data_IF_259127003569
#
_entry.id   IF_259127003569
#
_cell.length_a   1.000
_cell.length_b   1.000
_cell.length_c   1.000
_cell.angle_alpha   90.00
_cell.angle_beta   90.00
_cell.angle_gamma   90.00
#
_symmetry.space_group_name_H-M   'P 1'
#
loop_
_entity.id
_entity.type
_entity.pdbx_description
1 polymer ?
#
# COMPACT_ATOMS: atom_id res chain seq x y z
N UNK A 1 12.66 15.47 13.05
CA UNK A 1 11.03 15.57 12.32
C UNK A 1 11.39 13.65 12.45
N UNK A 2 11.02 13.05 13.16
CA UNK A 2 10.69 11.84 13.45
C UNK A 2 9.95 10.93 11.93
N UNK A 3 11.66 9.60 11.46
CA UNK A 3 11.56 8.57 10.80
C UNK A 3 9.62 8.36 10.92
N UNK A 4 9.21 8.12 9.53
CA UNK A 4 7.90 6.94 9.35
C UNK A 4 8.68 5.85 8.54
N UNK A 5 9.94 5.80 7.84
CA UNK A 5 10.10 4.76 7.75
C UNK A 5 11.70 4.53 7.98
N UNK A 6 12.64 3.55 8.32
CA UNK A 6 13.98 3.17 7.54
C UNK A 6 14.66 1.97 7.36
N UNK A 7 15.31 2.71 6.67
CA UNK A 7 15.88 0.91 5.66
C UNK A 7 17.40 1.13 5.77
N UNK A 8 18.04 0.10 5.97
CA UNK A 8 19.39 0.05 6.22
C UNK A 8 19.96 -1.18 5.34
N UNK A 9 20.82 -1.44 4.46
CA UNK A 9 21.58 -2.36 3.61
C UNK A 9 20.74 -3.16 3.31
N UNK A 10 19.37 -3.03 3.10
CA UNK A 10 18.84 -3.84 2.27
C UNK A 10 18.83 -4.41 1.50
N UNK A 11 18.98 -6.26 1.34
CA UNK A 11 19.55 -6.52 0.29
C UNK A 11 18.36 -8.00 0.18
N UNK A 12 18.42 -8.03 -1.29
CA UNK A 12 17.51 -9.33 -1.83
C UNK A 12 18.20 -9.46 -2.85
N UNK A 13 18.23 -11.20 -3.01
CA UNK A 13 18.97 -12.23 -3.72
C UNK A 13 17.90 -13.60 -4.45
N UNK A 14 17.69 -13.19 -5.83
CA UNK A 14 16.56 -14.56 -6.51
C UNK A 14 17.44 -15.57 -7.21
N UNK A 15 17.70 -16.71 -7.13
CA UNK A 15 18.83 -17.53 -7.49
C UNK A 15 19.92 -17.12 -7.39
N UNK A 16 20.22 -16.39 -6.71
CA UNK A 16 21.92 -15.89 -7.23
C UNK A 16 22.09 -14.66 -7.58
N UNK A 17 20.46 -14.20 -8.02
CA UNK A 17 20.73 -13.06 -8.81
C UNK A 17 20.66 -11.77 -7.99
N UNK A 18 21.54 -10.58 -7.47
CA UNK A 18 21.26 -9.91 -6.39
C UNK A 18 19.87 -8.47 -7.35
N UNK A 19 18.68 -8.71 -6.55
CA UNK A 19 17.98 -7.79 -7.01
C UNK A 19 17.99 -6.03 -5.97
N UNK A 20 18.16 -6.54 -5.04
CA UNK A 20 18.75 -5.09 -3.54
C UNK A 20 20.10 -5.68 -3.18
N UNK A 21 21.05 -4.37 -3.45
CA UNK A 21 22.12 -4.32 -3.39
C UNK A 21 22.45 -3.34 -2.24
N UNK A 22 22.01 -3.55 -0.97
CA UNK A 22 21.86 -2.64 -0.12
C UNK A 22 21.41 -1.17 -0.47
N UNK A 23 20.35 -1.04 -0.18
CA UNK A 23 19.54 0.04 -0.15
C UNK A 23 19.30 0.60 1.22
N UNK A 24 19.77 1.86 1.11
CA UNK A 24 19.82 3.14 2.45
C UNK A 24 18.71 4.27 2.32
N UNK A 25 17.41 4.31 3.10
CA UNK A 25 17.12 5.60 2.79
C UNK A 25 16.04 5.42 4.12
N UNK A 26 15.89 6.70 4.43
CA UNK A 26 14.64 6.93 5.45
C UNK A 26 13.14 7.82 5.03
N UNK A 27 12.43 7.55 5.18
CA UNK A 27 11.07 8.21 5.25
C UNK A 27 10.62 9.27 6.45
N UNK A 28 10.30 10.19 6.06
CA UNK A 28 9.96 11.36 7.04
C UNK A 28 8.61 11.07 7.16
N UNK A 29 7.86 11.42 8.71
CA UNK A 29 6.62 11.55 8.93
C UNK A 29 5.63 12.83 7.99
N UNK A 30 5.04 12.59 7.64
CA UNK A 30 3.95 13.72 6.59
C UNK A 30 4.91 13.55 4.98
N UNK A 31 5.92 13.00 5.17
CA UNK A 31 6.66 12.95 3.22
C UNK A 31 5.69 12.31 2.86
N UNK A 32 6.38 12.64 1.13
CA UNK A 32 5.51 12.12 0.21
C UNK A 32 7.52 11.06 -0.51
N UNK A 33 6.95 10.38 -0.73
CA UNK A 33 8.11 9.34 -0.88
C UNK A 33 8.05 8.67 -1.98
N UNK A 34 8.82 8.61 -3.63
CA UNK A 34 9.07 8.30 -4.43
C UNK A 34 9.56 7.03 -4.77
N UNK A 35 9.83 5.72 -5.28
CA UNK A 35 10.53 5.15 -5.52
C UNK A 35 10.87 4.95 -6.96
N UNK A 36 11.63 5.36 -7.91
CA UNK A 36 11.24 5.03 -9.21
C UNK A 36 12.60 4.67 -9.91
N UNK A 37 12.49 3.76 -10.65
CA UNK A 37 13.60 2.80 -11.53
C UNK A 37 12.76 2.39 -12.52
N UNK A 38 13.36 1.63 -13.62
CA UNK A 38 12.97 1.34 -14.79
C UNK A 38 12.36 -0.55 -14.34
N UNK A 39 11.49 -0.85 -15.15
CA UNK A 39 11.00 -2.47 -14.70
C UNK A 39 12.09 -3.48 -14.51
N UNK A 40 11.67 -4.19 -13.34
CA UNK A 40 13.24 -5.24 -13.38
C UNK A 40 13.93 -4.61 -12.24
N UNK A 41 13.68 -3.13 -12.04
CA UNK A 41 15.30 -2.56 -10.50
C UNK A 41 15.12 -3.02 -9.52
N UNK A 42 13.91 -3.49 -8.59
CA UNK A 42 13.54 -4.10 -7.56
C UNK A 42 12.96 -3.53 -6.74
N UNK A 43 11.89 -2.16 -7.77
CA UNK A 43 11.12 -1.38 -7.02
C UNK A 43 9.58 -2.22 -6.12
N UNK A 44 9.39 -3.00 -6.60
CA UNK A 44 8.25 -4.18 -6.09
C UNK A 44 8.82 -5.06 -4.79
N UNK A 45 10.29 -5.66 -5.22
CA UNK A 45 11.06 -6.26 -3.92
C UNK A 45 10.91 -5.52 -2.70
N UNK A 46 11.95 -4.05 -2.72
CA UNK A 46 11.59 -3.06 -2.07
C UNK A 46 10.37 -2.54 -1.42
N UNK A 47 9.32 -2.34 -2.13
CA UNK A 47 8.11 -2.37 -1.32
C UNK A 47 7.83 -3.19 -0.16
N UNK A 48 7.79 -4.74 -1.09
CA UNK A 48 7.07 -5.56 -0.38
C UNK A 48 8.09 -6.09 0.47
N UNK A 49 9.39 -5.73 1.14
CA UNK A 49 9.82 -6.07 2.10
C UNK A 49 9.84 -4.83 3.12
N UNK A 50 9.68 -3.07 2.65
CA UNK A 50 8.90 -2.57 3.82
C UNK A 50 7.82 -3.09 4.43
N UNK A 51 6.70 -3.32 3.21
CA UNK A 51 5.04 -3.66 3.75
C UNK A 51 5.84 -5.25 4.55
N UNK A 52 6.49 -5.32 4.78
CA UNK A 52 6.66 -7.30 5.44
C UNK A 52 6.22 -8.63 4.96
N UNK A 53 5.80 -8.39 3.34
CA UNK A 53 5.12 -9.43 2.76
C UNK A 53 6.38 -10.01 2.11
N UNK A 54 7.69 -9.95 2.50
CA UNK A 54 8.71 -10.32 1.76
C UNK A 54 10.14 -10.27 2.82
N UNK A 55 10.20 -11.57 3.31
CA UNK A 55 11.98 -11.08 3.93
C UNK A 55 13.04 -10.78 3.16
N UNK A 56 13.52 -10.04 3.45
CA UNK A 56 14.91 -9.50 3.06
C UNK A 56 16.47 -10.35 3.21
N UNK A 57 17.34 -10.51 2.80
CA UNK A 57 18.49 -11.68 3.00
C UNK A 57 19.33 -10.84 3.60
N UNK A 58 19.64 -9.44 3.72
CA UNK A 58 20.61 -8.51 4.64
C UNK A 58 19.48 -7.21 4.55
N UNK A 59 20.30 -6.60 5.55
CA UNK A 59 19.89 -5.38 6.10
C UNK A 59 18.79 -4.95 7.12
N UNK A 60 17.84 -3.81 7.69
CA UNK A 60 16.88 -4.01 8.01
C UNK A 60 16.05 -3.00 7.44
N UNK A 61 14.58 -3.30 7.92
CA UNK A 61 13.58 -2.17 7.37
C UNK A 61 12.72 -2.20 8.80
N UNK A 62 12.74 -0.81 9.36
CA UNK A 62 12.10 -0.49 10.87
C UNK A 62 10.91 0.79 10.07
N UNK A 63 9.70 -0.02 10.31
CA UNK A 63 8.43 1.29 10.68
C UNK A 63 7.91 1.20 11.81
N UNK A 64 7.98 2.72 11.97
CA UNK A 64 7.35 3.38 12.85
C UNK A 64 5.76 3.73 12.91
N UNK A 65 5.00 2.85 13.27
CA UNK A 65 3.75 2.61 12.77
C UNK A 65 2.94 1.67 12.32
N UNK A 66 1.36 1.94 11.82
CA UNK A 66 0.72 0.96 11.12
C UNK A 66 1.00 1.16 9.54
N UNK A 67 0.94 0.17 8.52
CA UNK A 67 1.16 0.41 7.50
C UNK A 67 -0.19 0.24 6.62
N UNK A 68 -0.75 0.95 5.80
CA UNK A 68 -1.93 0.93 4.40
C UNK A 68 -1.30 0.27 3.48
N UNK A 69 -1.59 -0.56 3.03
CA UNK A 69 -0.94 -1.20 1.32
C UNK A 69 -1.92 -1.19 0.87
N UNK A 70 -1.51 -0.51 -0.61
CA UNK A 70 -2.55 -0.60 -2.20
C UNK A 70 -2.15 -1.78 -3.06
N UNK A 71 -2.37 -2.68 -2.99
CA UNK A 71 -1.40 -3.75 -3.93
C UNK A 71 -1.76 -3.48 -5.40
N UNK A 72 -0.95 -4.15 -6.43
CA UNK A 72 -0.87 -3.47 -7.82
C UNK A 72 -2.49 -4.49 -8.40
N UNK A 73 -2.30 -5.42 -7.58
CA UNK A 73 -3.22 -6.10 -8.03
C UNK A 73 -4.10 -6.74 -7.35
N UNK A 74 -5.18 -6.20 -6.96
CA UNK A 74 -6.35 -6.27 -6.11
C UNK A 74 -7.53 -6.42 -6.67
N UNK A 75 -8.74 -7.24 -5.96
CA UNK A 75 -10.07 -7.55 -6.67
C UNK A 75 -10.70 -7.92 -4.95
N UNK A 76 -11.82 -7.03 -5.10
CA UNK A 76 -13.52 -7.71 -3.87
C UNK A 76 -14.01 -8.36 -5.03
N UNK A 77 -15.15 -8.87 -4.05
CA UNK A 77 -16.26 -9.33 -4.49
C UNK A 77 -17.05 -8.45 -5.87
N UNK A 78 -17.14 -9.28 -6.71
CA UNK A 78 -17.99 -8.22 -7.72
C UNK A 78 -19.26 -7.61 -7.52
N UNK A 79 -20.01 -8.18 -6.46
CA UNK A 79 -21.34 -7.36 -6.58
C UNK A 79 -21.31 -6.70 -5.00
N UNK A 80 -20.14 -6.62 -3.95
CA UNK A 80 -19.56 -5.74 -3.06
C UNK A 80 -20.14 -4.37 -3.58
N UNK A 81 -20.67 -3.90 -2.44
CA UNK A 81 -20.77 -2.02 -3.08
C UNK A 81 -19.64 -1.26 -2.33
N UNK A 82 -19.21 -0.36 -2.65
CA UNK A 82 -17.65 0.66 -2.00
C UNK A 82 -18.09 0.81 -0.44
N UNK A 83 -19.28 1.45 0.43
CA UNK A 83 -19.20 1.21 1.41
C UNK A 83 -19.64 0.13 2.37
N UNK A 84 -20.03 -1.02 1.83
CA UNK A 84 -19.92 -2.46 2.15
C UNK A 84 -18.05 -2.78 2.78
N UNK A 85 -17.67 -2.54 1.63
CA UNK A 85 -16.53 -2.79 1.49
C UNK A 85 -15.69 -2.12 2.68
N UNK A 86 -15.68 -0.34 2.79
CA UNK A 86 -15.07 0.24 3.77
C UNK A 86 -15.96 -0.22 5.16
N UNK A 87 -17.21 -0.38 5.19
CA UNK A 87 -17.26 -1.29 6.61
C UNK A 87 -16.28 -2.68 6.93
N UNK A 88 -16.45 -3.85 6.08
CA UNK A 88 -16.16 -4.74 6.53
C UNK A 88 -14.33 -4.51 7.08
N UNK A 89 -13.78 -3.70 6.12
CA UNK A 89 -12.14 -3.78 6.23
C UNK A 89 -11.90 -2.81 7.10
N UNK A 90 -13.07 -1.43 8.13
CA UNK A 90 -13.10 -0.70 9.23
C UNK A 90 -13.00 -1.31 10.40
N UNK A 91 -13.91 -2.36 10.30
CA UNK A 91 -14.31 -3.86 11.31
C UNK A 91 -12.91 -4.54 10.87
N UNK A 92 -12.41 -5.07 10.58
CA UNK A 92 -10.93 -6.01 10.33
C UNK A 92 -9.86 -5.18 11.04
N UNK A 93 -9.59 -4.02 10.67
CA UNK A 93 -8.37 -3.32 10.89
C UNK A 93 -9.06 -2.53 12.45
N UNK A 94 -9.65 -2.52 12.92
CA UNK A 94 -10.66 -1.99 14.43
C UNK A 94 -10.15 -0.48 14.25
N UNK A 95 -10.15 0.13 12.90
CA UNK A 95 -9.92 1.66 12.97
C UNK A 95 -11.20 1.70 11.90
N UNK A 96 -11.96 3.30 12.88
CA UNK A 96 -13.03 3.92 12.15
C UNK A 96 -12.71 4.78 10.92
N UNK A 97 -13.68 4.71 9.66
CA UNK A 97 -13.23 5.19 8.62
C UNK A 97 -12.98 6.86 8.71
N UNK A 98 -11.70 7.36 7.68
CA UNK A 98 -12.10 8.98 7.95
C UNK A 98 -12.97 9.25 6.71
N UNK A 99 -13.66 10.13 7.47
CA UNK A 99 -15.14 10.39 6.36
C UNK A 99 -14.68 11.30 5.90
N UNK A 100 -13.24 12.49 5.57
CA UNK A 100 -12.50 13.47 4.92
C UNK A 100 -12.31 12.79 3.72
N UNK A 101 -11.23 12.10 4.00
CA UNK A 101 -11.05 10.84 2.88
C UNK A 101 -11.46 10.16 2.26
N UNK A 102 -12.95 9.38 2.66
CA UNK A 102 -14.31 8.91 1.56
C UNK A 102 -14.52 10.31 0.76
N UNK A 103 -14.82 11.34 1.50
CA UNK A 103 -15.26 12.48 0.66
C UNK A 103 -14.34 12.87 -0.60
N UNK A 104 -13.17 12.94 -0.19
CA UNK A 104 -11.83 13.19 -1.50
C UNK A 104 -11.54 12.45 -2.57
N UNK A 105 -11.98 11.65 -2.03
CA UNK A 105 -11.77 10.00 -3.29
C UNK A 105 -13.10 9.63 -3.61
N UNK A 106 -14.22 10.83 -3.63
CA UNK A 106 -15.44 10.17 -4.20
C UNK A 106 -16.14 8.88 -3.89
N UNK A 107 -16.42 8.57 -2.35
CA UNK A 107 -16.53 7.33 -2.38
C UNK A 107 -18.29 7.40 -2.41
N UNK A 108 -18.67 7.98 -1.78
CA UNK A 108 -20.31 8.29 -2.19
C UNK A 108 -20.86 8.88 -3.00
N UNK A 109 -20.19 8.78 -4.10
CA UNK A 109 -20.36 9.49 -5.85
C UNK A 109 -21.10 7.99 -6.09
N UNK A 110 -20.11 7.32 -6.06
CA UNK A 110 -20.26 5.68 -6.63
C UNK A 110 -20.80 4.98 -5.62
N UNK A 111 -21.74 4.89 -4.36
CA UNK A 111 -21.91 4.16 -3.23
C UNK A 111 -23.05 3.11 -3.56
N UNK A 112 -23.73 3.36 -4.71
CA UNK A 112 -25.05 2.46 -5.03
C UNK A 112 -24.70 1.37 -6.41
N UNK A 113 -23.29 1.54 -6.90
CA UNK A 113 -22.62 0.86 -7.93
C UNK A 113 -21.84 -0.49 -7.09
N UNK A 114 -22.00 -1.58 -7.96
CA UNK A 114 -21.45 -2.91 -7.42
C UNK A 114 -19.97 -2.79 -7.79
N UNK A 115 -18.56 -3.64 -7.03
CA UNK A 115 -17.59 -3.35 -7.58
C UNK A 115 -17.06 -3.41 -9.22
N UNK A 116 -18.19 -4.68 -9.57
CA UNK A 116 -18.07 -5.12 -11.04
C UNK A 116 -17.97 -4.05 -11.89
N UNK A 117 -19.13 -2.53 -11.54
CA UNK A 117 -19.92 -1.96 -12.43
C UNK A 117 -19.09 -0.36 -12.50
N UNK A 118 -17.58 -0.75 -11.36
CA UNK A 118 -16.77 0.74 -11.08
C UNK A 118 -16.24 0.79 -12.30
N UNK A 119 -15.17 1.75 -13.28
CA UNK A 119 -14.43 2.10 -13.76
C UNK A 119 -13.40 1.44 -12.92
N UNK A 120 -12.02 1.51 -13.39
CA UNK A 120 -10.48 1.51 -13.22
C UNK A 120 -10.28 2.35 -12.62
N UNK A 121 -10.43 3.60 -12.56
CA UNK A 121 -10.21 4.86 -12.08
C UNK A 121 -11.02 4.72 -10.42
N UNK A 122 -12.47 4.42 -10.46
CA UNK A 122 -13.61 4.03 -9.28
C UNK A 122 -12.48 3.17 -8.48
N UNK A 123 -12.43 1.92 -8.83
CA UNK A 123 -12.05 0.99 -8.53
C UNK A 123 -10.20 1.16 -7.58
N UNK A 124 -9.59 2.05 -7.95
CA UNK A 124 -8.23 2.41 -7.76
C UNK A 124 -8.51 3.39 -6.48
N UNK A 125 -9.64 4.64 -6.54
CA UNK A 125 -9.70 4.93 -5.06
C UNK A 125 -10.33 4.22 -4.14
N UNK A 126 -11.18 3.36 -4.32
CA UNK A 126 -11.62 2.53 -3.56
C UNK A 126 -10.83 1.38 -2.54
N UNK A 127 -9.98 1.03 -3.23
CA UNK A 127 -8.75 0.57 -2.76
C UNK A 127 -7.63 1.40 -2.25
N UNK A 128 -7.63 2.20 -2.77
CA UNK A 128 -6.80 3.32 -1.93
C UNK A 128 -7.78 3.86 0.06
N UNK A 129 -8.76 3.72 -0.43
CA UNK A 129 -9.70 4.35 0.66
C UNK A 129 -9.46 2.89 1.78
N UNK A 130 -8.85 1.94 1.05
CA UNK A 130 -9.56 0.47 2.05
C UNK A 130 -7.98 0.20 2.64
N UNK A 131 -7.00 1.18 2.33
CA UNK A 131 -5.54 1.22 2.30
C UNK A 131 -5.55 2.58 3.73
N UNK A 132 -6.22 3.49 3.61
CA UNK A 132 -6.00 4.39 4.63
C UNK A 132 -7.05 4.23 5.57
#
# INVERSE_FOLDING_TARGET
MSAAIQVCGLKKSYGGRAVLKGLDFHIRQGEIFALLGVNGAGKTTALECMEGLRSCDGGTVTVYGKIGIQLQSASLPAHIKPMEAVKLFSKWSGAEPDGSVLAALGIREMERKQYVQLSTGQKRRLHLALAL
#
